data_IF_069870103710
#
_entry.id   IF_069870103710
#
_cell.length_a   1.000
_cell.length_b   1.000
_cell.length_c   1.000
_cell.angle_alpha   90.00
_cell.angle_beta   90.00
_cell.angle_gamma   90.00
#
_symmetry.space_group_name_H-M   'P 1'
#
loop_
_entity.id
_entity.type
_entity.pdbx_description
1 polymer ?
#
# COMPACT_ATOMS: atom_id res chain seq x y z
N UNK A 1 -132.65 -18.38 9.36
CA UNK A 1 -131.79 -18.44 8.79
C UNK A 1 -130.18 -18.44 10.16
N UNK A 2 -129.84 -19.48 10.22
CA UNK A 2 -129.04 -19.57 11.43
C UNK A 2 -128.39 -21.37 11.54
N UNK A 3 -128.28 -22.07 11.07
CA UNK A 3 -127.80 -23.16 11.12
C UNK A 3 -126.66 -23.28 10.45
N UNK A 4 -126.88 -22.75 9.38
CA UNK A 4 -125.47 -22.89 8.38
C UNK A 4 -124.11 -22.27 8.89
N UNK A 5 -124.40 -21.18 9.72
CA UNK A 5 -123.60 -20.16 10.34
C UNK A 5 -122.60 -20.95 11.23
N UNK A 6 -123.29 -21.55 12.04
CA UNK A 6 -122.75 -22.08 13.05
C UNK A 6 -122.08 -23.89 12.67
N UNK A 7 -122.18 -24.13 11.86
CA UNK A 7 -121.47 -25.39 11.18
C UNK A 7 -120.05 -25.02 10.58
N UNK A 8 -120.17 -23.50 10.11
CA UNK A 8 -118.97 -23.10 9.53
C UNK A 8 -117.90 -22.82 10.14
N UNK A 9 -118.56 -21.98 11.25
CA UNK A 9 -117.47 -21.38 12.60
C UNK A 9 -116.91 -22.27 13.46
N UNK A 10 -118.04 -23.45 13.48
CA UNK A 10 -116.98 -24.58 13.81
C UNK A 10 -115.93 -25.60 13.17
N UNK A 11 -116.30 -25.20 11.98
CA UNK A 11 -114.96 -25.76 10.77
C UNK A 11 -114.05 -24.85 10.61
N UNK A 12 -113.93 -23.62 10.92
CA UNK A 12 -112.94 -23.29 10.79
C UNK A 12 -112.28 -22.72 12.26
N UNK A 13 -112.60 -23.22 13.87
CA UNK A 13 -112.05 -23.50 14.66
C UNK A 13 -111.75 -24.55 14.77
N UNK A 14 -111.90 -25.25 14.58
CA UNK A 14 -111.10 -27.28 14.21
C UNK A 14 -109.88 -27.17 12.93
N UNK A 15 -110.39 -25.88 12.24
CA UNK A 15 -108.72 -26.14 10.99
C UNK A 15 -107.95 -25.26 11.63
N UNK A 16 -108.22 -24.45 12.34
CA UNK A 16 -107.31 -22.96 13.59
C UNK A 16 -106.83 -23.88 14.55
N UNK A 17 -107.04 -25.08 15.47
CA UNK A 17 -106.84 -25.60 16.07
C UNK A 17 -105.55 -27.13 15.14
N UNK A 18 -105.62 -27.24 14.16
CA UNK A 18 -104.72 -28.30 13.53
C UNK A 18 -103.75 -27.58 12.75
N UNK A 19 -103.68 -26.39 12.44
CA UNK A 19 -103.12 -25.33 12.06
C UNK A 19 -102.04 -25.00 13.23
N UNK A 20 -102.50 -24.68 14.40
CA UNK A 20 -101.85 -24.69 15.71
C UNK A 20 -101.16 -25.18 15.95
N UNK A 21 -101.59 -26.76 15.96
CA UNK A 21 -100.93 -27.95 16.39
C UNK A 21 -99.92 -28.38 15.64
N UNK A 22 -100.13 -28.07 14.11
CA UNK A 22 -98.74 -27.85 12.84
C UNK A 22 -97.42 -26.99 13.46
N UNK A 23 -98.29 -26.08 13.09
CA UNK A 23 -97.17 -24.88 13.62
C UNK A 23 -96.24 -25.00 14.90
N UNK A 24 -96.91 -25.60 16.08
CA UNK A 24 -96.38 -26.00 17.57
C UNK A 24 -94.89 -27.26 16.95
N UNK A 25 -95.73 -28.17 16.26
CA UNK A 25 -94.52 -29.11 16.34
C UNK A 25 -92.92 -28.86 15.30
N UNK A 26 -93.93 -28.00 14.22
CA UNK A 26 -92.87 -27.27 13.73
C UNK A 26 -91.75 -26.25 14.27
N UNK A 27 -92.16 -25.33 15.06
CA UNK A 27 -91.31 -24.40 16.33
C UNK A 27 -90.50 -25.76 17.19
N UNK A 28 -90.98 -27.10 17.64
CA UNK A 28 -90.61 -27.48 18.69
C UNK A 28 -89.63 -28.03 18.08
N UNK A 29 -89.71 -28.56 16.59
CA UNK A 29 -88.62 -29.42 16.08
C UNK A 29 -87.35 -28.37 15.24
N UNK A 30 -87.79 -27.01 15.20
CA UNK A 30 -86.82 -26.02 14.91
C UNK A 30 -86.04 -25.74 15.98
N UNK A 31 -87.04 -25.73 17.48
CA UNK A 31 -86.05 -25.34 18.75
C UNK A 31 -84.94 -26.40 19.25
N UNK A 32 -85.21 -27.63 18.78
CA UNK A 32 -84.43 -28.94 18.81
C UNK A 32 -82.97 -28.65 17.86
N UNK A 33 -83.43 -28.54 16.62
CA UNK A 33 -82.12 -28.35 15.23
C UNK A 33 -81.45 -27.23 15.76
N UNK A 34 -82.09 -26.22 16.44
CA UNK A 34 -81.25 -24.60 16.29
C UNK A 34 -80.63 -25.57 17.93
N UNK A 35 -81.39 -25.91 18.71
CA UNK A 35 -80.27 -26.15 20.09
C UNK A 35 -79.01 -27.24 19.50
N UNK A 36 -78.99 -27.95 18.50
CA UNK A 36 -77.95 -29.24 18.35
C UNK A 36 -76.86 -28.04 17.53
N UNK A 37 -77.54 -27.24 16.17
CA UNK A 37 -76.56 -26.00 16.18
C UNK A 37 -76.12 -25.65 17.12
N UNK A 38 -76.40 -25.32 18.19
CA UNK A 38 -75.77 -24.61 19.27
C UNK A 38 -74.52 -25.30 20.16
N UNK A 39 -75.36 -26.53 19.75
CA UNK A 39 -74.32 -27.35 20.84
C UNK A 39 -72.92 -27.76 19.92
N UNK A 40 -72.93 -28.03 18.83
CA UNK A 40 -71.79 -28.23 17.32
C UNK A 40 -71.10 -26.87 17.75
N UNK A 41 -71.52 -25.51 17.27
CA UNK A 41 -70.68 -24.75 17.46
C UNK A 41 -70.14 -24.40 18.85
N UNK A 42 -70.74 -24.11 20.18
CA UNK A 42 -69.63 -24.54 20.90
C UNK A 42 -68.91 -25.21 21.44
N UNK A 43 -68.71 -26.62 20.87
CA UNK A 43 -67.74 -27.67 20.88
C UNK A 43 -67.01 -27.04 19.77
N UNK A 44 -66.91 -26.56 18.64
CA UNK A 44 -66.39 -26.15 17.39
C UNK A 44 -65.37 -24.55 17.87
N UNK A 45 -66.30 -23.89 19.08
CA UNK A 45 -65.42 -22.87 19.48
C UNK A 45 -64.22 -23.04 20.17
N UNK A 46 -63.67 -23.81 20.95
CA UNK A 46 -62.99 -25.17 21.86
C UNK A 46 -61.83 -25.24 20.75
N UNK A 47 -60.81 -24.38 20.60
CA UNK A 47 -59.82 -25.12 19.41
C UNK A 47 -59.46 -26.49 19.84
N UNK A 48 -59.39 -27.48 21.22
CA UNK A 48 -58.51 -28.55 21.28
C UNK A 48 -60.00 -29.76 21.24
N UNK A 49 -61.47 -29.05 21.03
CA UNK A 49 -62.31 -30.06 21.08
C UNK A 49 -62.69 -29.56 19.76
N UNK A 50 -62.77 -29.11 18.69
CA UNK A 50 -62.24 -28.82 17.13
C UNK A 50 -61.54 -29.87 16.62
N UNK A 51 -60.32 -29.75 16.99
CA UNK A 51 -59.67 -31.00 16.69
C UNK A 51 -60.17 -32.71 16.63
N UNK A 52 -60.78 -32.90 17.99
CA UNK A 52 -61.29 -33.82 18.02
C UNK A 52 -62.41 -33.76 17.36
N UNK A 53 -63.22 -33.36 17.14
CA UNK A 53 -64.84 -33.18 16.59
C UNK A 53 -64.94 -33.01 15.35
N UNK A 54 -63.60 -32.50 14.46
CA UNK A 54 -63.51 -32.29 12.74
C UNK A 54 -62.33 -33.62 12.67
N UNK A 55 -61.91 -34.52 13.54
CA UNK A 55 -61.17 -35.50 13.04
C UNK A 55 -59.33 -34.69 13.12
N UNK A 56 -59.19 -34.08 13.27
CA UNK A 56 -57.70 -32.73 12.54
C UNK A 56 -56.63 -33.64 13.61
N UNK A 57 -55.54 -34.32 13.05
CA UNK A 57 -54.31 -35.07 13.19
C UNK A 57 -53.26 -34.06 12.73
N UNK A 58 -52.62 -34.42 13.75
CA UNK A 58 -50.87 -33.53 12.84
C UNK A 58 -49.47 -34.71 12.68
N UNK A 59 -49.47 -35.10 11.08
CA UNK A 59 -48.67 -36.05 10.89
C UNK A 59 -47.47 -35.51 10.08
N UNK A 60 -46.05 -36.62 10.62
CA UNK A 60 -45.08 -35.28 10.76
C UNK A 60 -44.54 -35.82 9.43
N UNK A 61 -44.20 -34.41 9.14
CA UNK A 61 -44.03 -34.55 7.22
C UNK A 61 -44.64 -33.86 6.74
N UNK A 62 -45.87 -34.27 6.74
CA UNK A 62 -47.36 -33.87 6.11
C UNK A 62 -48.03 -33.08 6.54
N UNK A 63 -48.32 -32.40 7.78
CA UNK A 63 -48.59 -31.59 8.34
C UNK A 63 -50.35 -31.80 9.03
N UNK A 64 -51.19 -30.57 8.98
CA UNK A 64 -52.70 -30.99 9.44
C UNK A 64 -53.42 -31.95 8.77
N UNK A 65 -54.26 -32.72 9.11
CA UNK A 65 -54.83 -34.13 8.12
C UNK A 65 -55.88 -34.25 8.97
N UNK A 66 -56.77 -35.01 8.23
CA UNK A 66 -58.63 -35.28 8.32
C UNK A 66 -58.36 -36.31 9.23
N UNK A 67 -59.80 -37.29 9.20
CA UNK A 67 -59.94 -38.04 9.66
C UNK A 67 -59.60 -39.61 9.02
N UNK A 68 -59.77 -39.43 7.14
CA UNK A 68 -59.74 -39.46 6.51
C UNK A 68 -57.80 -40.19 5.57
N UNK A 69 -57.40 -39.31 6.46
CA UNK A 69 -55.83 -39.20 6.05
C UNK A 69 -55.31 -38.10 4.61
N UNK A 70 -56.81 -36.85 4.64
CA UNK A 70 -56.53 -36.20 3.52
C UNK A 70 -55.61 -35.10 3.95
N UNK A 71 -54.61 -34.22 3.68
CA UNK A 71 -53.83 -33.19 4.32
C UNK A 71 -55.32 -31.78 3.93
N UNK A 72 -55.27 -30.94 4.99
CA UNK A 72 -56.67 -30.16 5.10
C UNK A 72 -55.92 -28.84 4.30
N UNK A 73 -54.66 -28.75 4.05
CA UNK A 73 -54.33 -27.76 3.04
C UNK A 73 -55.17 -27.66 1.39
N UNK A 74 -55.31 -29.43 0.83
CA UNK A 74 -56.02 -29.82 -0.05
C UNK A 74 -57.49 -29.55 -0.03
N UNK A 75 -57.78 -30.24 0.88
CA UNK A 75 -59.14 -30.57 1.32
C UNK A 75 -60.29 -29.01 1.80
N UNK A 76 -59.68 -27.96 2.18
CA UNK A 76 -60.34 -27.04 2.69
C UNK A 76 -60.11 -26.03 1.51
N UNK A 77 -60.23 -26.01 0.35
CA UNK A 77 -60.17 -24.84 -0.96
C UNK A 77 -61.86 -25.26 -1.33
N UNK A 78 -61.99 -26.33 -1.32
CA UNK A 78 -63.31 -26.12 -1.91
C UNK A 78 -64.72 -26.77 -0.80
N UNK A 79 -65.91 -25.87 -0.89
CA UNK A 79 -67.12 -26.96 0.07
C UNK A 79 -67.91 -26.78 -1.48
N UNK A 80 -67.56 -28.62 -1.43
CA UNK A 80 -68.32 -29.35 -2.48
C UNK A 80 -69.61 -29.55 -1.59
N UNK A 81 -70.67 -28.65 -1.83
CA UNK A 81 -72.13 -28.59 -1.43
C UNK A 81 -73.12 -30.03 -2.40
N UNK A 82 -72.08 -30.67 -3.07
CA UNK A 82 -72.65 -31.84 -4.55
C UNK A 82 -72.71 -32.70 -3.84
N UNK A 83 -72.96 -33.34 -2.19
CA UNK A 83 -73.50 -34.34 -1.81
C UNK A 83 -74.72 -34.77 -1.25
N UNK A 84 -75.15 -33.67 -1.44
CA UNK A 84 -76.39 -33.55 -0.43
C UNK A 84 -77.29 -34.51 -1.69
N UNK A 85 -77.46 -34.97 -2.66
CA UNK A 85 -78.46 -35.83 -3.11
C UNK A 85 -78.46 -37.28 -3.03
N UNK A 86 -77.76 -37.51 -2.01
CA UNK A 86 -77.48 -39.22 -1.46
C UNK A 86 -76.82 -39.49 -0.24
N UNK A 87 -77.74 -38.95 0.82
CA UNK A 87 -77.39 -39.71 2.21
C UNK A 87 -78.44 -40.42 3.08
N UNK A 88 -79.11 -41.71 2.26
CA UNK A 88 -79.96 -42.47 3.68
C UNK A 88 -81.62 -42.15 4.31
N UNK A 89 -81.79 -42.44 3.55
CA UNK A 89 -83.46 -42.27 4.08
C UNK A 89 -83.50 -43.09 5.39
N UNK A 90 -82.83 -43.92 5.79
CA UNK A 90 -82.85 -45.09 6.69
C UNK A 90 -83.34 -44.92 8.21
N UNK A 91 -82.61 -43.88 8.29
CA UNK A 91 -82.13 -43.03 9.66
C UNK A 91 -83.68 -42.15 10.21
N UNK A 92 -84.56 -41.78 9.81
CA UNK A 92 -85.03 -40.30 9.39
C UNK A 92 -86.89 -41.15 9.72
N UNK A 93 -86.97 -42.34 9.33
CA UNK A 93 -88.61 -43.06 9.54
C UNK A 93 -88.19 -43.68 11.16
N UNK A 94 -87.06 -43.66 11.99
CA UNK A 94 -87.21 -43.72 13.50
C UNK A 94 -87.73 -42.87 14.13
N UNK A 95 -87.83 -41.65 13.71
CA UNK A 95 -88.30 -40.16 15.11
C UNK A 95 -89.99 -40.10 14.41
N UNK A 96 -90.39 -40.45 13.25
CA UNK A 96 -91.53 -39.73 12.46
C UNK A 96 -92.76 -41.02 13.04
N UNK A 97 -92.25 -42.57 13.46
CA UNK A 97 -93.41 -43.01 13.88
C UNK A 97 -94.31 -43.01 15.39
N UNK A 98 -93.64 -42.46 15.82
CA UNK A 98 -95.07 -42.10 17.22
C UNK A 98 -95.33 -40.30 17.04
N UNK A 99 -96.31 -40.29 16.51
CA UNK A 99 -97.65 -39.45 16.70
C UNK A 99 -98.42 -39.37 15.48
N UNK A 100 -99.83 -39.05 15.83
CA UNK A 100 -100.91 -38.95 14.96
C UNK A 100 -100.44 -38.44 13.70
N UNK A 101 -101.51 -38.68 12.27
CA UNK A 101 -101.87 -38.57 11.25
C UNK A 101 -100.33 -37.40 11.05
N UNK A 102 -99.47 -37.06 10.80
CA UNK A 102 -98.68 -36.21 9.86
C UNK A 102 -98.99 -35.67 8.62
N UNK A 103 -98.89 -34.29 8.70
CA UNK A 103 -99.88 -33.93 7.27
C UNK A 103 -98.19 -34.05 6.45
N UNK A 104 -98.47 -34.23 5.18
CA UNK A 104 -97.40 -34.33 3.92
C UNK A 104 -96.41 -33.22 4.11
N UNK A 105 -96.97 -31.89 4.16
CA UNK A 105 -96.40 -30.54 4.52
C UNK A 105 -95.35 -30.35 5.76
N UNK A 106 -95.80 -31.17 6.62
CA UNK A 106 -94.75 -30.99 7.99
C UNK A 106 -94.25 -31.73 7.86
N UNK A 107 -94.11 -33.02 7.00
CA UNK A 107 -92.32 -34.12 6.37
C UNK A 107 -91.61 -33.45 6.31
N UNK A 108 -92.27 -31.97 4.97
CA UNK A 108 -91.15 -31.29 3.75
C UNK A 108 -90.89 -30.59 4.82
N UNK A 109 -90.83 -29.86 5.52
CA UNK A 109 -90.78 -28.81 5.96
C UNK A 109 -89.25 -29.26 7.05
N UNK A 110 -89.75 -30.41 7.65
CA UNK A 110 -88.67 -31.04 9.01
C UNK A 110 -87.92 -31.53 8.11
N UNK A 111 -87.70 -32.16 6.85
CA UNK A 111 -86.59 -32.74 6.31
C UNK A 111 -85.98 -31.05 5.24
N UNK A 112 -86.69 -30.32 5.09
CA UNK A 112 -85.81 -29.03 4.32
C UNK A 112 -85.35 -28.48 5.68
N UNK A 113 -85.34 -28.03 6.97
CA UNK A 113 -84.97 -27.56 8.33
C UNK A 113 -83.85 -28.37 8.56
N UNK A 114 -83.74 -30.19 8.63
CA UNK A 114 -82.51 -30.54 8.38
C UNK A 114 -81.70 -30.51 7.95
N UNK A 115 -81.97 -30.43 6.37
CA UNK A 115 -81.18 -30.26 5.42
C UNK A 115 -80.18 -28.86 5.25
N UNK A 116 -81.03 -27.71 5.88
CA UNK A 116 -80.60 -26.38 5.84
C UNK A 116 -79.66 -26.55 7.12
N UNK A 117 -79.75 -27.27 8.49
CA UNK A 117 -78.95 -27.45 9.72
C UNK A 117 -77.62 -27.85 9.50
N UNK A 118 -78.01 -29.00 8.60
CA UNK A 118 -76.89 -30.05 8.36
C UNK A 118 -75.95 -29.30 7.41
N UNK A 119 -76.15 -28.52 6.32
CA UNK A 119 -75.35 -27.50 5.84
C UNK A 119 -74.80 -26.09 6.54
N UNK A 120 -75.27 -25.58 7.22
CA UNK A 120 -75.01 -25.15 8.31
C UNK A 120 -73.69 -25.61 9.22
N UNK A 121 -73.91 -27.09 9.88
CA UNK A 121 -73.07 -27.57 10.54
C UNK A 121 -71.70 -28.27 9.38
N UNK A 122 -71.74 -28.15 8.47
CA UNK A 122 -70.10 -28.65 7.15
C UNK A 122 -70.52 -26.89 7.10
N UNK A 123 -70.50 -26.28 6.59
CA UNK A 123 -70.12 -24.88 6.52
C UNK A 123 -68.99 -24.35 7.91
N UNK A 124 -69.59 -24.61 9.39
CA UNK A 124 -69.02 -24.34 10.40
C UNK A 124 -67.68 -25.61 10.64
N UNK A 125 -67.82 -26.56 9.95
CA UNK A 125 -67.07 -27.46 10.21
C UNK A 125 -65.29 -27.23 9.17
N UNK A 126 -65.86 -27.05 7.93
CA UNK A 126 -65.23 -26.32 6.81
C UNK A 126 -64.46 -25.14 7.33
N UNK A 127 -65.25 -24.05 7.86
CA UNK A 127 -64.47 -22.66 8.71
C UNK A 127 -63.50 -23.03 9.51
N UNK A 128 -63.83 -23.68 10.56
CA UNK A 128 -63.01 -24.31 11.60
C UNK A 128 -61.90 -25.14 11.06
N UNK A 129 -61.49 -25.95 10.54
CA UNK A 129 -60.16 -26.49 9.46
C UNK A 129 -59.61 -25.39 8.86
N UNK A 130 -60.42 -24.80 8.27
CA UNK A 130 -59.45 -23.25 7.78
C UNK A 130 -59.11 -22.40 9.01
N UNK A 131 -59.44 -22.26 9.73
CA UNK A 131 -58.84 -21.30 10.84
C UNK A 131 -57.72 -21.76 11.64
N UNK A 132 -57.75 -23.49 12.00
CA UNK A 132 -56.87 -24.23 12.24
C UNK A 132 -55.55 -24.22 11.66
N UNK A 133 -55.79 -24.62 10.42
CA UNK A 133 -54.87 -24.06 9.16
C UNK A 133 -53.91 -23.39 9.30
N UNK A 134 -55.11 -21.88 8.87
CA UNK A 134 -54.18 -20.58 9.12
C UNK A 134 -53.49 -20.32 10.22
N UNK A 135 -54.15 -20.73 11.48
CA UNK A 135 -53.10 -20.37 13.10
C UNK A 135 -52.22 -21.46 12.96
N UNK A 136 -51.82 -22.37 12.33
CA UNK A 136 -50.72 -23.57 12.44
C UNK A 136 -49.48 -22.82 11.48
N UNK A 137 -50.14 -22.56 10.45
CA UNK A 137 -48.96 -21.66 9.44
C UNK A 137 -48.60 -20.39 9.51
N UNK A 138 -49.41 -19.58 10.80
CA UNK A 138 -48.77 -18.31 11.28
C UNK A 138 -48.01 -18.85 12.24
N UNK A 139 -48.55 -19.63 12.96
CA UNK A 139 -47.45 -19.74 14.14
C UNK A 139 -46.11 -20.20 13.62
N UNK A 140 -46.02 -21.35 12.58
CA UNK A 140 -44.75 -21.70 12.18
C UNK A 140 -44.42 -20.61 11.22
N UNK A 141 -44.95 -19.74 11.31
CA UNK A 141 -44.11 -18.69 9.74
C UNK A 141 -43.38 -17.16 10.72
N UNK A 142 -44.01 -17.68 11.93
CA UNK A 142 -43.37 -16.90 13.21
C UNK A 142 -42.92 -17.08 13.43
N UNK A 143 -42.37 -18.62 13.96
CA UNK A 143 -40.84 -19.32 14.28
C UNK A 143 -40.20 -19.13 13.28
N UNK A 144 -40.08 -18.99 12.02
CA UNK A 144 -38.88 -19.10 10.83
C UNK A 144 -38.59 -17.50 11.21
N UNK A 145 -39.73 -16.84 11.52
CA UNK A 145 -38.78 -14.95 11.54
C UNK A 145 -38.28 -14.57 12.47
N UNK A 146 -38.44 -15.29 13.67
CA UNK A 146 -37.65 -15.34 14.82
C UNK A 146 -36.34 -16.13 14.54
N UNK A 147 -36.53 -16.94 14.42
CA UNK A 147 -34.77 -17.85 13.82
C UNK A 147 -34.14 -16.88 12.90
N UNK A 148 -34.81 -16.92 11.54
CA UNK A 148 -34.08 -15.69 10.68
C UNK A 148 -33.49 -14.56 11.21
N UNK A 149 -34.23 -14.04 12.22
CA UNK A 149 -33.94 -12.61 13.37
C UNK A 149 -32.56 -12.59 13.90
N UNK A 150 -32.71 -13.77 14.69
CA UNK A 150 -31.51 -14.12 15.28
C UNK A 150 -30.09 -14.89 14.69
N UNK A 151 -30.31 -15.12 13.59
CA UNK A 151 -29.02 -15.23 12.44
C UNK A 151 -28.80 -13.94 12.03
N UNK A 152 -29.73 -13.38 11.50
CA UNK A 152 -28.85 -11.46 11.24
C UNK A 152 -28.70 -10.99 12.41
N UNK A 153 -29.18 -11.15 13.31
CA UNK A 153 -27.98 -10.60 14.63
C UNK A 153 -27.00 -10.89 14.48
N UNK A 154 -26.53 -12.06 14.57
CA UNK A 154 -25.61 -12.93 14.44
C UNK A 154 -24.40 -12.72 13.53
N UNK A 155 -24.86 -12.60 11.87
CA UNK A 155 -24.32 -12.38 10.99
C UNK A 155 -24.03 -10.63 11.37
N UNK A 156 -24.33 -9.64 11.42
CA UNK A 156 -24.59 -8.61 12.05
C UNK A 156 -23.44 -8.20 12.62
N UNK A 157 -22.95 -9.26 14.32
CA UNK A 157 -22.27 -9.14 14.81
C UNK A 157 -20.22 -8.60 14.04
N UNK A 158 -20.69 -10.72 13.41
CA UNK A 158 -19.51 -11.21 12.18
C UNK A 158 -19.18 -9.69 11.67
N UNK A 159 -20.15 -9.01 10.88
CA UNK A 159 -19.60 -8.49 10.23
C UNK A 159 -19.01 -7.02 10.55
N UNK A 160 -19.90 -6.99 11.51
CA UNK A 160 -19.04 -5.29 12.62
C UNK A 160 -17.72 -5.73 13.27
N UNK A 161 -17.33 -7.01 13.41
CA UNK A 161 -16.28 -6.90 13.85
C UNK A 161 -15.17 -7.70 12.83
N UNK A 162 -15.23 -8.34 11.42
CA UNK A 162 -14.76 -7.85 10.63
C UNK A 162 -14.76 -6.39 9.72
N UNK A 163 -15.25 -5.44 9.91
CA UNK A 163 -15.06 -4.04 9.55
C UNK A 163 -14.11 -3.49 10.81
N UNK A 164 -13.91 -3.71 11.88
CA UNK A 164 -13.35 -3.62 13.18
C UNK A 164 -11.88 -4.02 12.49
N UNK A 165 -11.30 -5.25 12.21
CA UNK A 165 -10.48 -5.81 11.61
C UNK A 165 -9.45 -5.15 10.20
N UNK A 166 -10.69 -4.72 9.63
CA UNK A 166 -10.13 -3.65 8.08
C UNK A 166 -9.69 -2.81 8.73
N UNK A 167 -10.36 -2.18 9.53
CA UNK A 167 -9.77 -0.78 10.10
C UNK A 167 -8.44 -0.60 11.13
N UNK A 168 -7.98 -1.75 11.70
CA UNK A 168 -6.84 -2.19 11.95
C UNK A 168 -6.08 -2.25 11.03
N UNK A 169 -6.01 -3.30 9.90
CA UNK A 169 -5.84 -3.57 8.84
C UNK A 169 -5.06 -2.25 7.85
N UNK A 170 -6.32 -1.46 7.79
CA UNK A 170 -6.01 -0.06 6.81
C UNK A 170 -5.03 0.71 7.85
N UNK A 171 -4.93 0.66 9.25
CA UNK A 171 -4.10 1.76 9.63
C UNK A 171 -3.21 1.39 9.73
N UNK A 172 -2.48 0.13 10.09
CA UNK A 172 -1.25 -0.81 9.75
C UNK A 172 -0.54 -0.56 8.33
N UNK A 173 -1.31 -0.72 7.28
CA UNK A 173 -1.07 -0.52 6.15
C UNK A 173 -0.86 0.96 5.72
N UNK A 174 -0.98 2.04 6.59
CA UNK A 174 -1.30 3.33 6.43
C UNK A 174 0.96 3.47 7.40
N UNK A 175 0.43 2.77 8.35
CA UNK A 175 2.04 3.04 9.18
C UNK A 175 2.86 2.46 8.73
N UNK A 176 2.62 1.39 7.80
CA UNK A 176 3.86 0.92 7.30
C UNK A 176 4.16 1.77 5.84
N UNK A 177 3.35 2.19 5.00
CA UNK A 177 3.66 2.97 4.38
C UNK A 177 4.24 4.54 4.63
N UNK A 178 4.08 4.81 5.60
CA UNK A 178 4.80 6.21 6.02
C UNK A 178 6.34 5.81 5.83
N UNK A 179 6.66 4.58 6.65
CA UNK A 179 7.80 4.36 7.05
C UNK A 179 8.49 3.80 5.87
N UNK A 180 7.92 2.95 4.81
CA UNK A 180 8.70 2.61 3.80
C UNK A 180 8.82 4.39 3.11
N UNK A 181 8.14 5.19 2.73
CA UNK A 181 8.40 6.63 2.47
C UNK A 181 9.56 7.23 2.87
N UNK A 182 9.63 7.26 4.21
CA UNK A 182 10.91 7.97 4.77
C UNK A 182 12.11 6.79 4.31
N UNK A 183 12.01 5.71 4.36
CA UNK A 183 13.26 5.29 4.37
C UNK A 183 13.69 5.13 2.34
N UNK A 184 12.49 5.52 1.91
CA UNK A 184 13.11 5.96 0.12
C UNK A 184 13.76 7.29 -0.10
N UNK A 185 13.39 7.96 1.16
CA UNK A 185 13.48 9.73 0.88
C UNK A 185 15.46 9.48 1.56
N UNK A 186 15.33 8.79 2.83
CA UNK A 186 16.87 8.42 3.53
C UNK A 186 17.73 7.69 2.33
N UNK A 187 16.99 6.74 1.55
CA UNK A 187 17.95 6.53 0.12
C UNK A 187 18.18 7.92 -0.69
N UNK A 188 17.29 8.14 -1.33
CA UNK A 188 17.75 9.12 -2.58
C UNK A 188 18.95 10.07 -2.17
N UNK A 189 18.36 10.20 -0.59
CA UNK A 189 19.26 11.55 0.12
C UNK A 189 21.07 10.50 0.35
N UNK A 190 20.94 9.48 0.43
CA UNK A 190 22.18 8.80 0.82
C UNK A 190 22.98 8.72 -0.77
N UNK A 191 21.94 8.69 -2.16
CA UNK A 191 22.43 8.53 -3.40
C UNK A 191 22.82 9.90 -3.45
N UNK A 192 22.65 10.95 -3.47
CA UNK A 192 22.88 12.05 -3.85
C UNK A 192 24.05 12.89 -2.52
N UNK A 193 24.09 12.35 -1.81
CA UNK A 193 25.38 12.72 -0.78
C UNK A 193 26.33 11.18 -1.58
N UNK A 194 26.24 10.45 -1.74
CA UNK A 194 27.76 9.57 -2.55
C UNK A 194 27.80 10.21 -4.25
N UNK A 195 26.50 10.57 -4.58
CA UNK A 195 27.29 11.77 -6.18
C UNK A 195 28.24 12.79 -5.88
N UNK A 196 27.73 13.54 -4.72
CA UNK A 196 28.89 14.51 -4.31
C UNK A 196 29.93 14.34 -3.56
N UNK A 197 30.24 13.27 -3.05
CA UNK A 197 31.38 12.38 -2.59
C UNK A 197 32.25 11.78 -3.66
N UNK A 198 31.83 11.58 -4.77
CA UNK A 198 32.44 11.43 -6.20
C UNK A 198 33.01 12.36 -6.55
N UNK A 199 31.90 13.56 -7.32
CA UNK A 199 32.60 14.27 -7.30
C UNK A 199 33.73 15.38 -6.57
N UNK A 200 33.51 15.48 -5.27
CA UNK A 200 35.14 15.63 -4.90
C UNK A 200 36.03 15.09 -4.82
N UNK A 201 35.93 13.62 -4.91
CA UNK A 201 37.05 12.92 -4.90
C UNK A 201 37.81 12.91 -6.44
N UNK A 202 37.04 13.03 -7.24
CA UNK A 202 37.37 13.23 -8.91
C UNK A 202 38.34 14.61 -8.79
N UNK A 203 37.74 15.51 -8.34
CA UNK A 203 38.18 17.19 -8.24
C UNK A 203 39.74 17.17 -7.19
N UNK A 204 39.68 16.41 -6.14
CA UNK A 204 40.95 15.95 -5.28
C UNK A 204 42.02 15.02 -6.18
N UNK A 205 41.47 13.89 -6.82
CA UNK A 205 42.57 13.19 -8.11
C UNK A 205 43.02 13.77 -8.74
N UNK A 206 42.54 15.14 -9.42
CA UNK A 206 43.03 16.24 -10.41
C UNK A 206 43.93 17.14 -9.79
N UNK A 207 43.43 17.22 -8.87
CA UNK A 207 44.68 18.37 -7.77
C UNK A 207 45.88 17.55 -7.57
N UNK A 208 45.87 16.10 -7.53
CA UNK A 208 46.91 15.19 -6.32
C UNK A 208 47.85 15.47 -7.92
N UNK A 209 47.03 14.96 -9.12
CA UNK A 209 47.75 15.18 -10.49
C UNK A 209 48.42 16.25 -10.85
N UNK A 210 48.15 17.26 -10.65
CA UNK A 210 48.73 18.90 -10.67
C UNK A 210 49.89 18.82 -9.90
N UNK A 211 49.86 18.67 -8.28
CA UNK A 211 50.87 18.78 -7.61
C UNK A 211 51.33 17.56 -7.76
N UNK A 212 51.62 16.49 -8.34
CA UNK A 212 52.82 15.48 -8.56
C UNK A 212 53.68 16.35 -9.94
N UNK A 213 53.18 16.97 -10.96
CA UNK A 213 53.39 17.36 -11.87
C UNK A 213 54.49 18.60 -11.84
N UNK A 214 53.77 19.28 -10.47
CA UNK A 214 55.05 20.31 -10.23
C UNK A 214 56.05 19.85 -8.98
N UNK A 215 55.83 18.63 -8.21
CA UNK A 215 56.70 18.20 -7.81
C UNK A 215 57.76 18.32 -9.03
N UNK A 216 57.62 17.45 -10.08
CA UNK A 216 58.55 16.79 -11.30
C UNK A 216 58.73 17.84 -12.09
N UNK A 217 58.19 19.08 -11.86
CA UNK A 217 59.03 20.12 -12.35
C UNK A 217 60.16 20.94 -11.71
N UNK A 218 59.79 21.15 -10.12
CA UNK A 218 60.34 21.51 -8.93
C UNK A 218 61.92 20.56 -9.30
N UNK A 219 61.51 19.09 -9.21
CA UNK A 219 62.73 18.01 -9.56
C UNK A 219 63.80 18.23 -10.50
N UNK A 220 62.75 18.65 -11.78
CA UNK A 220 64.00 18.78 -12.69
C UNK A 220 64.67 19.93 -12.64
N UNK A 221 64.22 21.26 -12.03
CA UNK A 221 64.79 22.84 -11.78
C UNK A 221 66.09 22.23 -10.52
N UNK A 222 65.48 22.34 -9.66
CA UNK A 222 67.03 21.70 -8.91
C UNK A 222 68.20 20.49 -9.17
N UNK A 223 67.46 19.70 -10.01
CA UNK A 223 68.52 19.05 -11.09
C UNK A 223 69.01 19.86 -11.86
N UNK A 224 68.94 21.17 -12.39
CA UNK A 224 69.94 22.17 -13.46
C UNK A 224 70.10 23.33 -12.27
N UNK A 225 69.73 23.23 -11.55
CA UNK A 225 70.51 24.06 -10.10
C UNK A 225 71.82 23.05 -10.09
N UNK A 226 71.61 22.07 -9.58
CA UNK A 226 72.92 21.09 -9.39
C UNK A 226 73.87 21.33 -10.75
N UNK A 227 73.50 21.27 -11.63
CA UNK A 227 74.33 20.98 -12.62
C UNK A 227 74.89 22.67 -12.82
N UNK A 228 74.66 23.37 -12.94
CA UNK A 228 74.55 24.97 -13.03
C UNK A 228 76.06 25.26 -11.35
N UNK A 229 75.82 24.65 -10.60
CA UNK A 229 76.64 25.10 -9.63
C UNK A 229 77.25 24.06 -9.29
N UNK A 230 77.81 22.38 -10.25
CA UNK A 230 78.96 22.21 -10.50
C UNK A 230 79.73 22.63 -11.40
N UNK A 231 79.13 23.14 -12.36
CA UNK A 231 80.07 24.16 -13.58
C UNK A 231 80.81 25.04 -13.25
N UNK A 232 80.23 25.61 -12.25
CA UNK A 232 80.46 27.16 -11.55
C UNK A 232 82.08 26.95 -10.75
N UNK A 233 81.57 25.83 -9.83
CA UNK A 233 82.79 25.53 -9.16
C UNK A 233 84.14 24.73 -10.12
N UNK A 234 84.08 23.95 -11.11
CA UNK A 234 84.79 23.94 -12.44
C UNK A 234 85.45 25.14 -12.66
N UNK A 235 84.98 25.61 -13.17
CA UNK A 235 85.22 27.22 -13.23
C UNK A 235 86.04 28.45 -12.44
N UNK A 236 85.44 28.29 -11.58
CA UNK A 236 86.28 28.67 -9.91
C UNK A 236 87.85 27.98 -9.99
N UNK A 237 87.63 26.54 -9.81
CA UNK A 237 89.13 25.82 -10.16
C UNK A 237 89.96 26.33 -11.03
N UNK A 238 89.24 26.77 -12.42
CA UNK A 238 90.31 27.29 -13.98
C UNK A 238 90.28 28.40 -12.99
N UNK A 239 89.53 29.27 -13.06
CA UNK A 239 90.18 30.95 -12.23
C UNK A 239 91.37 30.45 -11.22
N UNK A 240 91.14 29.95 -10.32
CA UNK A 240 92.49 29.69 -9.22
C UNK A 240 93.44 29.41 -9.79
N UNK A 241 93.40 28.49 -10.91
CA UNK A 241 94.67 28.13 -11.93
C UNK A 241 95.67 29.25 -12.37
N UNK A 242 94.55 30.19 -12.94
CA UNK A 242 94.63 31.07 -13.94
C UNK A 242 95.61 32.13 -12.85
N UNK A 243 95.01 33.00 -11.66
CA UNK A 243 95.55 33.65 -10.57
C UNK A 243 97.19 33.12 -10.28
N UNK A 244 96.95 31.17 -9.55
CA UNK A 244 98.46 31.00 -9.47
C UNK A 244 99.79 31.31 -10.67
N UNK A 245 99.01 31.16 -11.93
CA UNK A 245 99.79 31.38 -13.12
C UNK A 245 100.10 33.31 -13.09
N UNK A 246 98.83 33.69 -12.67
CA UNK A 246 98.90 35.25 -12.91
C UNK A 246 100.62 35.54 -11.54
N UNK A 247 100.23 35.04 -10.62
CA UNK A 247 101.01 35.62 -9.31
C UNK A 247 102.84 35.23 -9.56
N UNK A 248 103.14 34.04 -10.31
CA UNK A 248 103.97 33.80 -11.30
C UNK A 248 104.43 34.48 -12.44
N UNK A 249 103.46 34.94 -12.86
CA UNK A 249 103.90 36.20 -14.34
C UNK A 249 104.76 37.48 -13.42
N UNK A 250 103.94 37.71 -12.95
CA UNK A 250 104.09 39.45 -11.68
C UNK A 250 105.71 38.85 -10.99
N UNK A 251 105.67 37.92 -10.48
CA UNK A 251 106.90 37.30 -9.98
C UNK A 251 108.19 37.14 -10.71
N UNK A 252 107.58 37.11 -12.07
CA UNK A 252 109.12 36.58 -13.22
C UNK A 252 109.56 38.00 -13.82
N UNK A 253 108.28 39.09 -13.77
CA UNK A 253 108.53 40.32 -14.39
C UNK A 253 109.37 41.41 -14.01
N UNK A 254 108.60 41.59 -12.24
CA UNK A 254 109.86 41.57 -11.46
C UNK A 254 110.99 41.29 -11.46
N UNK A 255 111.24 39.80 -11.58
CA UNK A 255 112.82 39.47 -11.64
C UNK A 255 113.43 40.17 -12.79
N UNK A 256 112.59 39.60 -14.10
CA UNK A 256 113.06 40.41 -15.39
C UNK A 256 113.51 41.94 -15.37
N UNK A 257 112.82 42.68 -14.75
CA UNK A 257 112.88 43.96 -14.44
C UNK A 257 114.10 44.24 -13.75
N UNK A 258 114.46 43.59 -12.16
CA UNK A 258 115.59 44.21 -11.91
C UNK A 258 116.86 43.59 -12.29
N UNK A 259 116.86 42.42 -12.79
CA UNK A 259 118.05 42.00 -13.95
C UNK A 259 118.49 43.10 -14.94
N UNK A 260 117.43 43.55 -15.73
CA UNK A 260 117.33 44.92 -16.78
C UNK A 260 118.13 45.91 -15.88
N UNK A 261 117.52 46.52 -14.96
CA UNK A 261 117.93 47.48 -14.22
C UNK A 261 119.73 47.35 -14.00
N UNK A 262 119.85 46.35 -13.04
CA UNK A 262 121.18 45.82 -12.97
C UNK A 262 122.14 45.82 -14.55
N UNK A 263 121.70 45.20 -15.66
CA UNK A 263 122.54 45.20 -17.08
C UNK A 263 122.64 46.23 -17.42
N UNK A 264 121.29 47.60 -17.32
CA UNK A 264 121.91 48.40 -17.71
C UNK A 264 122.50 49.59 -17.19
N UNK A 265 122.80 49.67 -15.50
CA UNK A 265 124.12 49.76 -14.82
C UNK A 265 125.42 49.38 -15.36
N UNK A 266 125.52 48.03 -15.72
CA UNK A 266 126.39 47.60 -16.42
C UNK A 266 127.10 48.35 -17.44
N UNK A 267 125.99 48.12 -18.29
CA UNK A 267 126.57 48.86 -19.55
C UNK A 267 126.80 50.61 -19.34
N UNK A 268 126.22 51.03 -18.71
CA UNK A 268 126.32 52.50 -18.08
C UNK A 268 128.17 52.50 -17.51
N UNK A 269 128.41 51.83 -16.97
CA UNK A 269 129.84 51.79 -16.61
C UNK A 269 130.88 51.30 -17.25
N UNK A 270 130.55 50.36 -18.14
CA UNK A 270 131.20 49.87 -19.19
C UNK A 270 131.42 51.08 -20.34
N UNK A 271 130.61 51.80 -20.60
CA UNK A 271 130.30 53.42 -21.60
C UNK A 271 131.58 54.24 -20.69
N UNK A 272 131.20 54.45 -19.32
CA UNK A 272 132.51 55.17 -18.69
C UNK A 272 133.81 54.80 -18.88
N UNK A 273 134.13 53.87 -18.81
CA UNK A 273 135.08 53.17 -18.98
C UNK A 273 135.88 53.40 -20.38
N UNK A 274 135.02 53.20 -21.39
CA UNK A 274 135.07 53.20 -22.60
C UNK A 274 135.46 55.32 -23.09
N UNK A 275 134.81 55.46 -22.57
CA UNK A 275 135.50 57.07 -22.71
C UNK A 275 136.21 57.08 -21.69
N UNK A 276 136.82 56.89 -20.85
CA UNK A 276 138.13 57.00 -20.00
C UNK A 276 139.26 56.27 -21.13
N UNK A 277 139.11 55.07 -21.58
CA UNK A 277 139.97 54.58 -22.16
C UNK A 277 140.29 55.31 -24.05
N UNK A 278 139.68 56.03 -24.23
CA UNK A 278 139.13 56.68 -25.46
C UNK A 278 140.54 57.78 -25.27
N UNK A 279 139.76 58.07 -24.15
CA UNK A 279 140.50 59.58 -23.82
C UNK A 279 142.12 59.21 -23.31
N UNK A 280 142.39 57.83 -22.70
CA UNK A 280 143.83 57.77 -22.58
C UNK A 280 144.28 57.30 -24.00
N UNK A 281 143.76 56.84 -24.94
CA UNK A 281 143.91 56.41 -26.30
C UNK A 281 144.45 57.80 -27.03
N UNK A 282 143.49 58.87 -27.42
CA UNK A 282 143.88 60.19 -27.71
C UNK A 282 145.22 60.89 -27.00
N UNK A 283 145.13 60.80 -25.44
CA UNK A 283 146.35 61.48 -24.80
C UNK A 283 147.59 60.78 -25.41
N UNK A 284 147.96 59.64 -25.91
CA UNK A 284 148.52 58.57 -25.99
C UNK A 284 149.19 58.77 -27.70
N UNK A 285 148.00 58.71 -28.41
CA UNK A 285 147.93 59.44 -29.53
C UNK A 285 148.91 60.39 -29.66
N UNK A 286 148.08 61.85 -29.17
CA UNK A 286 149.18 63.04 -29.20
C UNK A 286 150.31 63.15 -28.75
N UNK A 287 150.83 61.68 -27.52
CA UNK A 287 152.16 61.79 -27.14
C UNK A 287 152.88 61.15 -28.25
N UNK A 288 152.50 60.39 -29.11
CA UNK A 288 152.98 59.46 -30.19
C UNK A 288 153.78 60.52 -31.57
N UNK A 289 152.01 61.51 -31.60
CA UNK A 289 152.49 62.54 -33.06
C UNK A 289 153.32 63.72 -32.36
N UNK A 290 153.40 63.91 -31.20
CA UNK A 290 154.53 64.97 -30.52
C UNK A 290 155.70 64.11 -30.85
N UNK A 291 155.92 63.39 -29.96
CA UNK A 291 157.34 62.01 -29.96
C UNK A 291 157.42 61.95 -31.63
N UNK A 292 156.59 61.99 -32.76
CA UNK A 292 157.33 61.77 -33.72
C UNK A 292 157.90 62.81 -34.72
N UNK A 293 156.81 63.64 -34.20
CA UNK A 293 157.27 65.52 -34.83
C UNK A 293 159.12 65.92 -34.17
N UNK A 294 158.77 65.52 -32.33
CA UNK A 294 160.38 65.00 -32.30
C UNK A 294 161.74 64.21 -32.77
N UNK A 295 160.99 63.45 -33.48
CA UNK A 295 162.24 62.56 -34.51
C UNK A 295 162.12 63.26 -35.85
N UNK A 296 160.92 63.67 -35.99
CA UNK A 296 161.27 64.40 -37.34
C UNK A 296 162.62 65.72 -36.98
N UNK A 297 161.94 66.32 -36.39
CA UNK A 297 162.69 67.85 -36.15
C UNK A 297 164.12 67.28 -35.35
N UNK A 298 164.66 66.13 -34.86
CA UNK A 298 165.57 65.42 -35.19
C UNK A 298 166.29 65.36 -36.02
N UNK A 299 165.54 64.36 -37.11
CA UNK A 299 166.01 63.87 -38.19
C UNK A 299 166.16 65.69 -39.45
N UNK A 300 165.69 66.56 -39.33
CA UNK A 300 165.96 68.00 -39.61
C UNK A 300 167.00 68.38 -39.38
N UNK A 301 167.46 68.19 -37.71
CA UNK A 301 168.84 69.06 -36.99
C UNK A 301 169.79 68.13 -37.06
N UNK A 302 169.63 66.65 -37.82
CA UNK A 302 171.32 65.71 -37.74
C UNK A 302 171.90 66.55 -38.66
N UNK A 303 173.13 66.97 -38.86
CA UNK A 303 173.73 67.85 -39.72
C UNK A 303 174.19 66.54 -40.49
N UNK A 304 174.13 66.82 -41.99
CA UNK A 304 175.12 66.39 -42.87
C UNK A 304 176.43 65.82 -42.82
N UNK A 305 176.63 64.57 -42.53
CA UNK A 305 177.70 64.41 -42.90
C UNK A 305 177.98 63.00 -43.03
#
# INVERSE_FOLDING_TARGET
MDRSQYCVDALQEEDAKKELGVLWRRVKTAASLFTYLKSKARIMAVPQMAHIVCGIKQLDGVGLVDENGVPLSVSSRNVELSSFDSLDVETWTALGSHHGSLDEDDVVYINESFKSVHMVGDVMESLVKRVIVAESETAIEKEKVTVGQDEIKRKNLQIENMSFRLEEMAQLALGTNCILNEMRQRVEDLVDETSRQRERAAENEQELCRVKQDFQSLKTYVSSLINIRETLISSEKQFQTIERLFERLVVKTSQLENEKTQKEVEVQKLMEENVRLTALLDKKEAQLVAMNEQCKVLALNAPTI
#
